data_IF_345602104434
#
_entry.id   IF_345602104434
#
_cell.length_a   1.000
_cell.length_b   1.000
_cell.length_c   1.000
_cell.angle_alpha   90.00
_cell.angle_beta   90.00
_cell.angle_gamma   90.00
#
_symmetry.space_group_name_H-M   'P 1'
#
loop_
_entity.id
_entity.type
_entity.pdbx_description
1 polymer ?
#
# COMPACT_ATOMS: atom_id res chain seq x y z
N UNK A 1 5.43 12.23 -10.86
CA UNK A 1 4.52 11.92 -11.88
C UNK A 1 3.71 13.25 -12.14
N UNK A 2 3.89 14.15 -12.98
CA UNK A 2 2.84 15.36 -12.97
C UNK A 2 1.68 15.29 -13.48
N UNK A 3 0.74 15.19 -13.13
CA UNK A 3 -0.76 15.25 -13.59
C UNK A 3 -0.77 16.28 -14.99
N UNK A 4 -0.69 16.12 -16.10
CA UNK A 4 -0.85 17.37 -17.34
C UNK A 4 -2.13 17.43 -16.99
N UNK A 5 -2.42 19.14 -17.13
CA UNK A 5 -3.86 19.50 -17.41
C UNK A 5 -4.19 19.58 -18.95
N UNK A 6 -5.05 19.02 -19.14
CA UNK A 6 -5.64 18.88 -20.58
C UNK A 6 -6.88 20.41 -20.84
N UNK A 7 -6.27 21.67 -21.69
CA UNK A 7 -7.13 22.67 -21.79
C UNK A 7 -7.57 22.46 -22.98
N UNK A 8 -8.82 22.75 -22.80
CA UNK A 8 -9.92 22.93 -24.22
C UNK A 8 -10.58 23.96 -24.46
N UNK A 9 -10.41 24.32 -25.08
CA UNK A 9 -10.55 26.33 -25.69
C UNK A 9 -11.59 26.27 -26.79
N UNK A 10 -12.78 26.64 -26.65
CA UNK A 10 -13.79 27.47 -27.74
C UNK A 10 -14.14 28.32 -27.83
N UNK A 11 -13.59 29.33 -29.23
CA UNK A 11 -14.22 30.12 -29.60
C UNK A 11 -14.69 30.64 -30.91
N UNK A 12 -15.38 31.46 -30.43
CA UNK A 12 -16.62 31.46 -31.75
C UNK A 12 -16.64 33.12 -32.17
N UNK A 13 -16.62 33.42 -33.26
CA UNK A 13 -16.93 34.50 -33.92
C UNK A 13 -17.90 34.96 -34.81
N UNK A 14 -18.66 36.05 -34.69
CA UNK A 14 -19.44 36.56 -35.78
C UNK A 14 -20.00 38.16 -35.79
N UNK A 15 -21.18 38.44 -36.87
CA UNK A 15 -21.43 39.82 -37.00
C UNK A 15 -22.00 40.49 -35.72
N UNK A 16 -22.35 39.66 -34.83
CA UNK A 16 -22.34 39.94 -33.33
C UNK A 16 -21.57 39.81 -31.83
N UNK A 17 -20.34 39.66 -32.43
CA UNK A 17 -19.27 39.73 -31.55
C UNK A 17 -18.70 38.46 -31.48
N UNK A 18 -17.50 38.41 -30.49
CA UNK A 18 -16.40 36.83 -30.62
C UNK A 18 -17.06 36.60 -28.83
N UNK A 19 -16.87 35.16 -28.50
CA UNK A 19 -17.11 34.71 -27.16
C UNK A 19 -15.65 33.42 -27.12
N UNK A 20 -15.02 33.33 -25.84
CA UNK A 20 -14.59 31.95 -25.87
C UNK A 20 -14.94 31.36 -24.28
N UNK A 21 -14.97 29.84 -24.67
CA UNK A 21 -15.15 29.47 -22.96
C UNK A 21 -13.69 28.29 -23.08
N UNK A 22 -13.14 28.17 -21.58
CA UNK A 22 -12.23 26.74 -21.55
C UNK A 22 -12.43 26.11 -20.61
N UNK A 23 -12.59 24.70 -20.59
CA UNK A 23 -12.23 23.86 -19.57
C UNK A 23 -11.39 23.06 -19.15
N UNK A 24 -10.55 22.69 -18.56
CA UNK A 24 -9.56 22.31 -18.01
C UNK A 24 -10.21 20.31 -17.33
N UNK A 25 -9.37 19.49 -17.95
CA UNK A 25 -9.45 18.58 -17.24
C UNK A 25 -7.88 18.04 -16.80
N UNK A 26 -8.04 17.60 -15.19
CA UNK A 26 -6.86 16.91 -14.90
C UNK A 26 -7.16 15.54 -14.69
N UNK A 27 -5.88 15.09 -15.30
CA UNK A 27 -5.98 13.61 -14.90
C UNK A 27 -5.24 13.49 -13.51
N UNK A 28 -5.95 11.90 -13.21
CA UNK A 28 -5.37 11.45 -12.02
C UNK A 28 -4.03 11.06 -12.04
N UNK A 29 -3.06 11.44 -11.37
CA UNK A 29 -1.67 10.99 -11.06
C UNK A 29 -1.65 9.63 -10.60
N UNK A 30 -0.74 9.42 -10.95
CA UNK A 30 -0.17 7.51 -10.21
C UNK A 30 0.63 7.65 -9.61
N UNK A 31 0.42 6.75 -8.29
CA UNK A 31 1.45 6.75 -7.24
C UNK A 31 2.43 5.36 -7.69
N UNK A 32 3.55 5.02 -7.16
CA UNK A 32 3.93 4.17 -7.17
C UNK A 32 4.15 3.63 -5.67
N UNK A 33 4.59 2.38 -5.28
CA UNK A 33 4.97 1.45 -4.50
C UNK A 33 5.59 0.09 -4.55
N UNK A 34 5.84 0.10 -3.35
CA UNK A 34 6.21 -1.54 -2.89
C UNK A 34 5.31 -2.27 -1.64
N UNK A 35 5.51 -3.78 -2.08
CA UNK A 35 4.67 -4.57 -0.97
C UNK A 35 6.00 -5.64 -0.48
N UNK A 36 6.30 -5.15 0.80
CA UNK A 36 7.29 -5.45 1.44
C UNK A 36 6.99 -6.46 2.83
N UNK A 37 7.19 -7.56 3.10
CA UNK A 37 7.52 -8.54 3.77
C UNK A 37 8.73 -9.65 3.29
N UNK A 38 9.95 -9.22 3.27
CA UNK A 38 10.39 -9.66 2.53
C UNK A 38 9.86 -8.81 1.08
N UNK A 39 10.45 -8.86 -0.55
CA UNK A 39 9.73 -8.55 -1.50
C UNK A 39 8.84 -9.44 -1.53
N UNK A 40 7.37 -9.23 -1.68
CA UNK A 40 6.15 -10.23 -2.20
C UNK A 40 6.28 -9.92 -3.29
N UNK A 41 6.35 -10.55 -4.38
CA UNK A 41 5.90 -10.64 -6.02
C UNK A 41 4.74 -11.20 -6.45
N UNK A 42 3.97 -11.02 -7.50
CA UNK A 42 2.61 -11.46 -7.99
C UNK A 42 1.69 -11.49 -6.98
N UNK A 43 1.53 -10.33 -5.68
CA UNK A 43 0.36 -9.63 -4.96
C UNK A 43 -0.43 -9.09 -5.85
N UNK A 44 -1.44 -9.31 -5.59
CA UNK A 44 -2.95 -8.76 -6.24
C UNK A 44 -2.72 -7.56 -4.76
N UNK A 45 -2.67 -6.34 -5.75
CA UNK A 45 -2.67 -4.79 -5.13
C UNK A 45 -3.91 -3.89 -5.43
N UNK A 46 -4.76 -3.45 -4.77
CA UNK A 46 -5.97 -2.87 -4.91
C UNK A 46 -6.08 -1.60 -4.42
N UNK A 47 -7.09 -0.75 -4.62
CA UNK A 47 -7.39 0.69 -3.91
C UNK A 47 -8.73 -0.44 -3.47
N UNK A 48 -9.12 -0.11 -2.12
CA UNK A 48 -10.10 -0.58 -1.84
C UNK A 48 -11.36 0.09 -1.02
N UNK A 49 -12.32 0.30 -2.13
CA UNK A 49 -13.05 1.43 -2.59
C UNK A 49 -14.56 1.42 -0.98
N UNK A 50 -14.44 -0.13 -0.45
CA UNK A 50 -15.42 -0.12 0.58
C UNK A 50 -15.00 -0.29 1.78
N UNK A 51 -13.34 -0.65 2.33
CA UNK A 51 -12.71 -0.78 3.20
C UNK A 51 -13.25 -2.43 3.84
N UNK A 52 -13.39 -3.24 2.77
CA UNK A 52 -13.80 -4.69 3.17
C UNK A 52 -12.45 -5.24 3.12
N UNK A 53 -11.38 -5.32 2.95
CA UNK A 53 -9.96 -5.59 2.31
C UNK A 53 -10.55 -6.76 1.45
N UNK A 54 -11.38 -6.79 0.39
CA UNK A 54 -11.61 -7.72 -0.58
C UNK A 54 -11.48 -7.25 -1.83
N UNK A 55 -10.89 -7.95 -2.97
CA UNK A 55 -10.78 -7.24 -3.67
C UNK A 55 -11.95 -7.73 -4.35
N UNK A 56 -12.81 -6.53 -5.25
CA UNK A 56 -14.16 -6.62 -5.82
C UNK A 56 -13.14 -6.43 -7.14
N UNK A 57 -14.56 -6.54 -8.08
CA UNK A 57 -14.56 -6.71 -9.56
C UNK A 57 -14.51 -5.09 -9.77
N UNK A 58 -15.25 -4.32 -9.50
CA UNK A 58 -15.12 -2.75 -8.98
C UNK A 58 -13.97 -2.01 -9.34
N UNK A 59 -12.65 -2.97 -8.58
CA UNK A 59 -11.87 -1.99 -7.74
C UNK A 59 -10.70 -1.81 -8.49
N UNK A 60 -10.19 -0.55 -8.95
CA UNK A 60 -8.62 -0.84 -9.47
C UNK A 60 -7.70 -1.68 -8.84
N UNK A 61 -7.39 -2.23 -10.13
CA UNK A 61 -6.00 -3.00 -9.13
C UNK A 61 -4.82 -3.67 -10.38
N UNK A 62 -3.87 -3.82 -9.69
CA UNK A 62 -2.16 -3.56 -10.02
C UNK A 62 -1.72 -5.21 -9.73
N UNK A 63 -0.97 -5.96 -10.28
CA UNK A 63 0.28 -6.96 -9.36
C UNK A 63 1.69 -5.97 -9.32
N UNK A 64 2.08 -6.53 -7.94
CA UNK A 64 3.03 -6.97 -7.69
C UNK A 64 4.56 -7.25 -8.58
N UNK A 65 5.22 -6.67 -9.13
CA UNK A 65 6.48 -7.27 -10.17
C UNK A 65 7.25 -8.18 -9.19
N UNK A 66 8.61 -8.51 -9.85
CA UNK A 66 9.38 -9.53 -8.96
C UNK A 66 10.76 -8.55 -7.63
N UNK A 67 10.29 -7.53 -7.42
CA UNK A 67 11.08 -6.81 -6.64
C UNK A 67 9.45 -6.18 -5.66
N UNK A 68 8.36 -6.42 -5.57
CA UNK A 68 7.26 -6.39 -4.96
C UNK A 68 6.79 -4.72 -5.90
N UNK A 69 7.35 -4.64 -6.19
CA UNK A 69 6.74 -3.13 -7.16
C UNK A 69 5.43 -2.69 -7.81
N UNK A 70 4.43 -1.65 -7.72
CA UNK A 70 3.43 -1.33 -8.16
C UNK A 70 3.30 0.05 -8.65
N UNK A 71 2.25 -0.27 -9.58
CA UNK A 71 1.31 1.27 -9.77
C UNK A 71 0.35 1.63 -9.66
N UNK A 72 -0.55 2.36 -9.24
CA UNK A 72 -1.69 2.62 -8.75
C UNK A 72 -2.30 3.76 -9.07
N UNK A 73 -3.31 4.48 -9.47
CA UNK A 73 -3.91 5.85 -9.34
C UNK A 73 -4.01 6.27 -8.21
N UNK A 74 -3.42 7.70 -8.18
CA UNK A 74 -3.19 8.15 -6.55
C UNK A 74 -4.68 8.93 -5.96
N UNK A 75 -5.52 7.99 -5.42
CA UNK A 75 -6.89 8.39 -4.81
C UNK A 75 -6.83 8.29 -3.56
N UNK A 76 -7.71 8.95 -2.95
CA UNK A 76 -7.64 8.94 -1.46
C UNK A 76 -8.95 7.61 -0.91
N UNK A 77 -7.59 6.86 -0.54
CA UNK A 77 -8.78 5.25 -0.78
C UNK A 77 -7.39 4.73 -0.54
N UNK A 78 -7.60 3.33 0.71
CA UNK A 78 -6.70 2.56 1.07
C UNK A 78 -6.22 1.78 -0.18
N UNK A 79 -5.04 1.35 0.20
CA UNK A 79 -4.23 0.54 -0.78
C UNK A 79 -3.96 -0.99 0.36
N UNK A 80 -4.68 -2.04 -0.41
CA UNK A 80 -4.31 -3.16 0.06
C UNK A 80 -3.43 -4.21 -1.03
N UNK A 81 -2.21 -4.84 -0.21
CA UNK A 81 -2.22 -6.02 -0.64
C UNK A 81 -2.44 -7.62 -0.73
N UNK A 82 -3.09 -8.36 -1.56
CA UNK A 82 -3.45 -9.47 -0.43
C UNK A 82 -2.47 -11.15 -1.40
N UNK A 83 -2.35 -11.58 -1.21
CA UNK A 83 -1.33 -12.78 -1.78
C UNK A 83 -0.02 -12.76 -2.19
N UNK A 84 0.36 -13.69 -3.32
CA UNK A 84 1.71 -13.75 -3.81
C UNK A 84 2.77 -14.35 -3.29
N UNK A 85 3.74 -14.32 -3.69
CA UNK A 85 5.15 -15.02 -3.54
C UNK A 85 6.08 -14.17 -2.92
N UNK A 86 6.27 -14.51 -1.82
CA UNK A 86 7.92 -13.80 -1.11
C UNK A 86 8.95 -14.48 -2.22
N UNK A 87 9.13 -12.99 -2.38
CA UNK A 87 10.79 -13.34 -3.48
C UNK A 87 11.89 -14.33 -3.26
N UNK A 88 12.37 -13.78 -2.05
CA UNK A 88 13.63 -14.89 -1.32
C UNK A 88 13.12 -16.11 -1.25
N UNK A 89 11.99 -16.83 -0.43
CA UNK A 89 11.34 -17.98 -0.09
C UNK A 89 11.25 -18.83 -1.79
N UNK A 90 10.46 -18.00 -2.30
CA UNK A 90 9.89 -18.88 -3.36
C UNK A 90 8.47 -19.44 -2.80
N UNK A 91 7.88 -18.66 -1.28
CA UNK A 91 6.98 -19.65 -0.74
C UNK A 91 5.32 -19.10 -1.62
N UNK A 92 4.79 -19.66 -1.80
CA UNK A 92 3.18 -18.75 -2.07
C UNK A 92 2.61 -18.64 -0.91
N UNK A 93 2.30 -17.23 -0.57
CA UNK A 93 1.27 -16.57 0.26
C UNK A 93 -0.47 -16.65 0.09
N UNK A 94 -0.89 -17.33 0.72
CA UNK A 94 -2.02 -17.47 0.97
C UNK A 94 -2.64 -17.03 1.88
N UNK A 95 -3.62 -16.15 1.83
CA UNK A 95 -4.14 -15.77 3.07
C UNK A 95 -3.23 -14.64 3.99
N UNK A 96 -2.20 -14.42 2.90
CA UNK A 96 -1.67 -13.26 3.49
C UNK A 96 -2.59 -11.50 2.99
N UNK A 97 -2.30 -10.61 3.71
CA UNK A 97 -3.15 -9.41 3.45
C UNK A 97 -2.11 -8.19 3.91
N UNK A 98 -1.64 -7.41 3.27
CA UNK A 98 -1.43 -5.99 4.25
C UNK A 98 -2.14 -4.87 3.65
N UNK A 99 -2.52 -3.66 4.64
CA UNK A 99 -3.08 -2.38 4.60
C UNK A 99 -1.75 -1.22 4.61
N UNK A 100 -2.48 -0.08 3.78
CA UNK A 100 -1.99 1.47 3.91
C UNK A 100 -2.50 1.68 3.45
N UNK A 101 -3.07 3.34 5.03
CA UNK A 101 -4.26 3.81 4.95
C UNK A 101 -4.29 5.04 3.61
N UNK A 102 -5.20 5.55 3.63
CA UNK A 102 -5.45 6.68 2.37
C UNK A 102 -4.61 8.11 2.48
N UNK A 103 -4.02 7.72 1.32
CA UNK A 103 -2.81 9.24 1.58
C UNK A 103 -2.32 9.64 0.63
N UNK A 104 -3.48 10.85 -0.14
CA UNK A 104 -2.59 11.11 -1.48
C UNK A 104 -1.60 12.44 -1.84
N UNK A 105 -0.99 12.81 -0.24
CA UNK A 105 -0.06 13.17 0.05
C UNK A 105 1.48 12.98 -0.57
N UNK A 106 1.48 11.55 -0.56
CA UNK A 106 2.61 10.64 -0.53
C UNK A 106 3.04 10.26 -2.06
N UNK A 107 4.51 10.83 -1.98
CA UNK A 107 4.88 10.72 -3.47
C UNK A 107 5.03 8.79 -3.56
N UNK A 108 5.43 7.83 -2.84
CA UNK A 108 5.74 6.85 -2.64
C UNK A 108 4.70 5.95 -1.64
N UNK A 109 4.52 5.04 -1.71
CA UNK A 109 3.77 3.87 -0.89
C UNK A 109 4.56 2.45 -0.56
N UNK A 110 4.47 2.44 0.93
CA UNK A 110 5.41 1.32 1.52
C UNK A 110 4.29 0.17 1.86
N UNK A 111 3.81 -0.68 1.47
CA UNK A 111 2.88 -1.54 2.23
C UNK A 111 3.92 -2.76 2.88
N UNK A 112 3.35 -2.57 4.14
CA UNK A 112 4.16 -3.50 5.04
C UNK A 112 3.50 -4.07 6.07
N UNK A 113 3.78 -4.76 7.00
CA UNK A 113 3.28 -5.57 8.45
C UNK A 113 3.00 -3.72 9.73
N UNK A 114 4.12 -3.24 9.15
CA UNK A 114 4.01 -2.10 9.94
C UNK A 114 2.85 -0.93 9.73
N UNK A 115 3.04 -0.53 8.42
CA UNK A 115 1.69 0.09 8.08
C UNK A 115 0.62 -0.65 8.25
N UNK A 116 0.61 -2.06 8.37
CA UNK A 116 -0.95 -2.74 8.52
C UNK A 116 -1.25 -2.42 10.09
N UNK A 117 -0.46 -2.51 11.07
CA UNK A 117 -0.26 -2.38 12.58
C UNK A 117 -0.59 -0.95 12.15
N UNK A 118 0.23 0.38 11.83
CA UNK A 118 -0.64 1.18 12.17
C UNK A 118 -2.48 1.54 11.96
N UNK A 119 -2.21 1.19 11.19
CA UNK A 119 -4.15 1.27 9.89
C UNK A 119 -4.98 0.80 11.32
N UNK A 120 -4.44 0.06 12.33
CA UNK A 120 -5.30 -0.09 13.02
C UNK A 120 -5.57 0.31 14.54
N UNK A 121 -4.28 1.21 14.73
CA UNK A 121 -4.06 2.17 15.74
C UNK A 121 -4.75 3.09 15.67
N UNK A 122 -5.84 3.41 17.09
CA UNK A 122 -6.42 4.95 16.86
C UNK A 122 -5.64 5.81 16.87
N UNK A 123 -4.30 5.93 16.76
CA UNK A 123 -3.54 7.16 16.64
C UNK A 123 -2.48 6.63 15.75
N UNK A 124 -2.74 6.01 14.29
CA UNK A 124 -1.05 5.68 13.86
C UNK A 124 0.06 6.37 13.72
N UNK A 125 0.28 7.72 14.68
CA UNK A 125 1.84 8.29 14.58
C UNK A 125 2.66 7.74 15.61
N UNK A 126 1.74 7.09 16.49
CA UNK A 126 2.25 6.36 17.76
C UNK A 126 2.76 5.00 17.29
N UNK A 127 2.91 4.41 16.22
CA UNK A 127 3.92 3.36 15.88
C UNK A 127 5.14 3.13 15.98
N UNK A 128 5.81 4.49 15.69
CA UNK A 128 7.61 5.16 15.79
C UNK A 128 7.91 4.42 17.27
N UNK A 129 7.25 5.30 17.75
CA UNK A 129 7.36 5.30 19.79
C UNK A 129 7.37 3.81 20.72
N UNK A 130 6.05 3.33 19.80
CA UNK A 130 5.57 1.83 20.92
C UNK A 130 6.85 0.92 20.32
N UNK A 131 7.36 0.93 18.85
CA UNK A 131 8.06 0.44 18.44
C UNK A 131 9.72 0.39 18.50
N UNK A 132 9.74 1.67 19.08
CA UNK A 132 11.25 2.18 19.17
C UNK A 132 12.10 2.43 18.21
N UNK A 133 10.90 2.82 16.73
CA UNK A 133 11.51 3.47 15.53
C UNK A 133 11.73 4.52 15.51
N UNK A 134 12.79 4.67 14.77
CA UNK A 134 13.53 6.29 14.72
C UNK A 134 12.46 7.13 13.60
N UNK A 135 12.12 8.37 14.47
CA UNK A 135 11.60 9.07 13.99
C UNK A 135 11.70 10.08 12.59
N UNK A 136 12.91 10.06 12.59
CA UNK A 136 12.94 10.14 10.91
C UNK A 136 12.67 9.68 9.69
N UNK A 137 11.88 8.65 10.18
CA UNK A 137 11.85 7.28 8.99
C UNK A 137 10.69 7.23 9.23
N UNK A 138 9.67 7.79 7.74
CA UNK A 138 8.38 7.62 7.71
C UNK A 138 8.24 6.07 6.94
N UNK A 139 7.03 5.37 8.33
CA UNK A 139 6.81 3.97 7.39
C UNK A 139 5.90 3.76 6.00
N UNK A 140 5.46 5.07 6.13
CA UNK A 140 4.37 4.80 5.07
C UNK A 140 5.04 4.75 3.74
N UNK A 141 6.72 5.74 3.62
CA UNK A 141 7.26 5.61 2.15
C UNK A 141 8.47 4.95 2.45
N UNK A 142 9.17 4.46 3.37
CA UNK A 142 10.44 3.82 3.49
C UNK A 142 10.16 2.07 2.90
N UNK A 143 10.70 1.84 2.22
CA UNK A 143 11.21 0.95 1.90
C UNK A 143 12.26 0.31 2.57
N UNK A 144 12.40 -0.87 3.64
CA UNK A 144 13.60 -1.20 4.63
C UNK A 144 14.47 -2.35 3.47
N UNK A 145 13.81 -3.11 2.79
CA UNK A 145 14.69 -3.83 2.17
C UNK A 145 15.93 -3.08 0.99
N UNK A 146 15.55 -2.39 0.21
CA UNK A 146 16.49 -1.48 -0.63
C UNK A 146 17.50 -0.46 -0.11
N UNK A 147 16.66 0.08 1.40
CA UNK A 147 17.23 0.45 2.06
C UNK A 147 18.23 -0.04 3.31
N UNK A 148 18.80 -1.40 3.16
CA UNK A 148 18.58 -2.21 4.63
C UNK A 148 20.43 -1.70 4.64
N UNK A 149 21.12 -1.27 3.70
CA UNK A 149 22.52 -1.08 4.43
C UNK A 149 23.11 0.27 4.22
N UNK A 150 21.86 0.95 4.20
CA UNK A 150 22.10 2.73 3.89
C UNK A 150 21.89 3.05 5.48
N UNK A 151 21.30 2.27 6.56
CA UNK A 151 21.91 2.85 7.89
C UNK A 151 21.05 1.68 8.38
N UNK A 152 21.55 1.49 9.86
CA UNK A 152 20.98 0.70 11.42
C UNK A 152 19.31 0.95 11.22
N UNK A 153 18.83 2.27 11.18
CA UNK A 153 17.35 2.58 11.68
C UNK A 153 16.42 1.47 10.31
N UNK A 154 17.13 1.59 9.23
CA UNK A 154 16.62 0.84 7.82
C UNK A 154 16.29 -0.98 8.49
N UNK A 155 17.16 -1.23 9.03
CA UNK A 155 17.74 -2.39 9.02
C UNK A 155 16.87 -3.04 10.29
N UNK A 156 16.69 -2.22 11.37
CA UNK A 156 15.86 -1.94 12.59
C UNK A 156 14.69 -2.12 12.39
N UNK A 157 14.17 -0.96 11.28
CA UNK A 157 12.47 -1.12 10.90
C UNK A 157 12.47 -2.41 9.97
N UNK A 158 13.13 -3.04 9.27
CA UNK A 158 13.01 -4.33 8.04
C UNK A 158 12.73 -5.73 9.79
N UNK A 159 13.84 -5.92 10.49
CA UNK A 159 13.64 -6.40 11.86
C UNK A 159 12.27 -6.12 12.05
N UNK A 160 12.01 -5.23 12.67
CA UNK A 160 10.63 -4.99 13.32
C UNK A 160 9.90 -5.53 12.73
N UNK A 161 9.54 -5.27 10.86
CA UNK A 161 8.22 -5.70 10.35
C UNK A 161 8.46 -7.40 10.21
N UNK A 162 9.34 -8.29 10.34
CA UNK A 162 9.33 -9.35 10.46
C UNK A 162 9.47 -9.88 11.81
N UNK A 163 9.65 -9.11 12.96
CA UNK A 163 9.14 -9.46 14.40
C UNK A 163 6.84 -9.46 14.89
N UNK A 164 6.78 -8.43 13.54
CA UNK A 164 4.98 -8.10 13.87
C UNK A 164 4.64 -9.45 13.11
N UNK A 165 4.81 -9.93 11.75
CA UNK A 165 4.67 -10.83 11.28
C UNK A 165 4.88 -12.69 11.50
N UNK A 166 5.58 -12.62 12.43
CA UNK A 166 5.97 -13.59 12.93
C UNK A 166 5.15 -13.86 14.51
N UNK A 167 4.88 -12.73 14.90
CA UNK A 167 3.95 -12.36 16.03
C UNK A 167 2.71 -12.57 15.39
N UNK A 168 1.70 -12.29 14.28
CA UNK A 168 0.80 -12.59 14.21
C UNK A 168 0.53 -14.07 13.63
N UNK A 169 1.39 -14.48 12.49
CA UNK A 169 1.41 -16.04 12.44
C UNK A 169 1.06 -16.87 14.02
N UNK A 170 1.76 -16.62 14.72
CA UNK A 170 2.45 -17.34 16.01
C UNK A 170 0.94 -17.10 16.92
N UNK A 171 -0.12 -15.94 16.43
CA UNK A 171 -1.47 -15.57 17.41
C UNK A 171 -2.43 -16.07 16.50
N UNK A 172 -2.24 -16.16 15.19
CA UNK A 172 -3.02 -16.99 14.56
C UNK A 172 -3.24 -19.08 14.43
N UNK A 173 -2.27 -19.07 14.63
CA UNK A 173 -1.48 -20.48 14.92
C UNK A 173 -2.51 -21.02 16.59
N UNK A 174 -2.21 -20.11 17.17
CA UNK A 174 -2.67 -20.58 18.79
C UNK A 174 -4.19 -20.30 18.23
N UNK A 175 -4.91 -19.36 17.66
CA UNK A 175 -6.10 -19.46 17.98
C UNK A 175 -6.81 -20.31 17.25
N UNK A 176 -6.22 -20.98 16.17
CA UNK A 176 -6.45 -22.12 15.05
C UNK A 176 -6.94 -23.77 15.94
N UNK A 177 -5.55 -23.36 16.95
CA UNK A 177 -5.61 -24.93 17.53
C UNK A 177 -6.65 -24.47 18.66
N UNK A 178 -7.01 -23.62 19.41
CA UNK A 178 -8.00 -23.60 20.39
C UNK A 178 -9.41 -23.47 19.97
N UNK A 179 -9.65 -23.05 18.62
CA UNK A 179 -10.68 -23.43 17.57
C UNK A 179 -11.33 -24.72 17.31
N UNK A 180 -10.03 -25.55 17.06
CA UNK A 180 -10.18 -27.17 16.83
C UNK A 180 -10.58 -26.54 15.03
N UNK A 181 -10.02 -25.56 14.38
CA UNK A 181 -10.50 -25.65 13.24
C UNK A 181 -8.87 -25.14 12.96
N UNK A 182 -8.74 -26.46 12.19
CA UNK A 182 -7.75 -26.10 11.07
C UNK A 182 -8.33 -25.14 9.35
N UNK A 183 -8.78 -23.91 10.14
CA UNK A 183 -9.24 -23.32 9.51
C UNK A 183 -7.75 -22.53 9.12
N UNK A 184 -7.63 -22.54 7.49
CA UNK A 184 -6.27 -21.89 6.89
C UNK A 184 -6.67 -20.58 6.24
N UNK A 185 -8.15 -20.14 6.53
CA UNK A 185 -8.73 -18.75 5.95
C UNK A 185 -8.28 -17.82 6.85
N UNK A 186 -7.15 -16.69 6.55
CA UNK A 186 -7.53 -15.31 6.72
C UNK A 186 -6.29 -14.89 8.25
N UNK A 187 -4.96 -15.10 7.89
CA UNK A 187 -4.15 -13.62 8.20
C UNK A 187 -4.33 -12.49 7.69
N UNK A 188 -5.70 -12.08 8.68
CA UNK A 188 -5.31 -10.67 8.41
C UNK A 188 -4.85 -9.52 9.41
N UNK A 189 -3.91 -8.48 8.63
CA UNK A 189 -3.05 -7.89 9.56
C UNK A 189 -4.27 -6.32 9.78
#
# INVERSE_FOLDING_TARGET
>A
STSGANNFSLSCTGEGGSGSSSASVSGIANISGVVVDGYIRDASVFLDTNADFILDADETTTTSDANGSFTLPNLDTNVVAINGVDADSNNTLTNFSLVQAANTSLDFRAITPLTSIAFHLTDPTTINTILGLDSSIDINTADPVANINESNSYKFLYEKGNQVTLLVYSMQSAINDIAGTQDTSEAYF
#
